data_IF_810400571489
#
_entry.id   IF_810400571489
#
_cell.length_a   1.000
_cell.length_b   1.000
_cell.length_c   1.000
_cell.angle_alpha   90.00
_cell.angle_beta   90.00
_cell.angle_gamma   90.00
#
_symmetry.space_group_name_H-M   'P 1'
#
loop_
_entity.id
_entity.type
_entity.pdbx_description
1 polymer ?
#
# COMPACT_ATOMS: atom_id res chain seq x y z
N UNK A 1 -8.41 4.20 14.82
CA UNK A 1 -8.30 3.57 14.31
C UNK A 1 -7.10 4.29 13.25
N UNK A 2 -5.78 3.78 12.95
CA UNK A 2 -4.67 3.88 12.08
C UNK A 2 -5.32 4.19 10.66
N UNK A 3 -6.33 3.54 10.29
CA UNK A 3 -7.23 3.97 9.21
C UNK A 3 -7.58 5.26 8.71
N UNK A 4 -8.13 6.04 9.99
CA UNK A 4 -8.76 6.84 9.96
C UNK A 4 -7.77 8.40 10.44
N UNK A 5 -7.05 8.02 10.87
CA UNK A 5 -5.41 9.03 11.12
C UNK A 5 -5.05 9.18 9.45
N UNK A 6 -4.79 7.92 8.78
CA UNK A 6 -4.84 7.88 7.26
C UNK A 6 -5.50 8.46 6.00
N UNK A 7 -6.40 8.86 5.95
CA UNK A 7 -7.58 9.52 5.53
C UNK A 7 -7.18 10.93 5.76
N UNK A 8 -6.53 11.33 6.53
CA UNK A 8 -6.44 12.69 7.02
C UNK A 8 -5.37 13.10 6.21
N UNK A 9 -4.47 12.58 6.02
CA UNK A 9 -2.90 12.92 5.94
C UNK A 9 -2.86 12.57 4.28
N UNK A 10 -3.83 12.00 3.41
CA UNK A 10 -3.66 11.59 2.06
C UNK A 10 -3.96 12.81 1.29
N UNK A 11 -4.85 13.62 1.81
CA UNK A 11 -5.18 14.63 0.75
C UNK A 11 -3.86 16.03 0.24
N UNK A 12 -2.69 15.18 1.18
CA UNK A 12 -1.70 16.26 0.86
C UNK A 12 -0.66 15.97 -0.08
N UNK A 13 -0.61 14.99 -0.77
CA UNK A 13 0.38 14.77 -1.37
C UNK A 13 -0.20 13.60 -3.19
N UNK A 14 0.02 14.50 -4.35
CA UNK A 14 0.02 13.62 -5.40
C UNK A 14 0.88 12.02 -5.70
N UNK A 15 -0.42 11.18 -5.36
CA UNK A 15 0.94 9.89 -6.22
C UNK A 15 2.33 10.39 -7.13
N UNK A 16 3.04 10.48 -6.82
CA UNK A 16 4.16 10.65 -7.84
C UNK A 16 5.14 8.99 -7.94
N UNK A 17 5.85 9.01 -8.61
CA UNK A 17 6.44 7.97 -8.94
C UNK A 17 8.17 8.14 -8.00
N UNK A 18 8.37 6.96 -7.19
CA UNK A 18 9.42 6.86 -6.26
C UNK A 18 11.01 7.32 -7.25
N UNK A 19 11.67 8.24 -6.50
CA UNK A 19 12.65 8.77 -7.04
C UNK A 19 13.79 7.67 -6.68
N UNK A 20 13.60 6.77 -5.51
CA UNK A 20 14.54 5.53 -5.42
C UNK A 20 13.97 4.90 -5.14
N UNK A 21 14.39 3.54 -5.54
CA UNK A 21 13.87 2.33 -5.24
C UNK A 21 14.88 1.57 -3.95
N UNK A 22 14.41 1.50 -2.42
CA UNK A 22 14.97 1.07 -1.48
C UNK A 22 14.80 -0.55 -1.72
N UNK A 23 15.44 -1.76 -1.18
CA UNK A 23 15.62 -2.84 -1.92
C UNK A 23 14.38 -3.62 -0.51
N UNK A 24 13.96 -4.56 -0.80
CA UNK A 24 12.72 -4.76 0.03
C UNK A 24 13.80 -5.41 1.87
N UNK A 25 12.80 -4.67 2.70
CA UNK A 25 13.67 -4.82 4.31
C UNK A 25 12.73 -5.91 5.13
N UNK A 26 13.78 -6.91 5.80
CA UNK A 26 12.47 -7.51 6.68
C UNK A 26 12.87 -7.37 8.21
N UNK A 27 11.61 -7.33 9.31
CA UNK A 27 11.21 -7.48 10.52
C UNK A 27 11.14 -8.81 11.07
N UNK A 28 11.67 -9.32 11.53
CA UNK A 28 11.47 -10.62 12.57
C UNK A 28 10.79 -10.32 13.71
N UNK A 29 9.57 -10.79 13.93
CA UNK A 29 8.84 -10.29 15.16
C UNK A 29 8.12 -11.85 15.56
N UNK A 30 8.78 -11.93 17.27
CA UNK A 30 8.59 -12.98 18.44
C UNK A 30 6.64 -13.09 18.24
N UNK A 31 6.63 -14.41 18.30
CA UNK A 31 5.54 -15.17 19.21
C UNK A 31 5.21 -14.00 20.66
N UNK A 32 5.58 -13.51 21.25
CA UNK A 32 5.83 -12.65 22.32
C UNK A 32 5.81 -11.33 21.52
N UNK A 33 5.28 -10.58 20.20
CA UNK A 33 5.39 -9.17 19.75
C UNK A 33 6.66 -8.70 19.87
N UNK A 34 7.58 -9.54 20.45
CA UNK A 34 9.17 -8.66 20.63
C UNK A 34 9.97 -8.83 19.04
N UNK A 35 10.41 -7.71 18.75
CA UNK A 35 11.18 -7.67 17.77
C UNK A 35 12.44 -8.14 17.72
N UNK A 36 12.93 -9.32 17.21
CA UNK A 36 14.23 -10.02 17.17
C UNK A 36 15.03 -9.86 16.07
N UNK A 37 15.16 -9.02 15.24
CA UNK A 37 16.00 -8.91 14.32
C UNK A 37 15.51 -7.82 12.97
N UNK A 38 16.09 -7.08 12.76
CA UNK A 38 15.91 -5.86 11.86
C UNK A 38 16.62 -6.06 10.71
N UNK A 39 16.99 -5.92 9.57
CA UNK A 39 18.03 -5.87 8.59
C UNK A 39 18.47 -4.45 8.56
N UNK A 40 19.30 -3.75 7.52
CA UNK A 40 19.98 -2.70 7.27
C UNK A 40 18.64 -1.61 6.33
N UNK A 41 18.08 -2.38 5.60
CA UNK A 41 17.49 -2.14 4.61
C UNK A 41 15.82 -1.60 5.25
N UNK A 42 15.70 -2.65 6.68
CA UNK A 42 14.44 -2.15 7.15
C UNK A 42 14.57 -1.21 7.90
N UNK A 43 15.63 -0.58 8.00
CA UNK A 43 16.14 0.49 9.16
C UNK A 43 16.20 1.38 8.06
N UNK A 44 16.77 1.45 6.92
CA UNK A 44 16.29 2.45 5.55
C UNK A 44 14.40 2.43 5.62
N UNK A 45 13.98 1.49 5.37
CA UNK A 45 12.36 1.82 5.00
C UNK A 45 11.66 2.70 6.46
N UNK A 46 12.18 2.17 7.73
CA UNK A 46 11.49 2.99 8.95
C UNK A 46 11.96 4.03 9.34
N UNK A 47 13.16 4.82 8.51
CA UNK A 47 13.52 6.09 8.52
C UNK A 47 12.29 7.13 7.69
N UNK A 48 12.06 5.77 6.66
CA UNK A 48 10.95 6.72 5.74
C UNK A 48 9.83 7.04 5.68
N UNK A 49 9.39 5.90 6.77
CA UNK A 49 7.92 5.71 6.90
C UNK A 49 7.22 6.84 7.87
N UNK A 50 6.33 7.38 7.75
CA UNK A 50 6.01 8.60 8.93
C UNK A 50 4.49 8.08 8.92
N UNK A 51 4.02 7.78 10.38
CA UNK A 51 2.52 7.78 10.73
C UNK A 51 1.73 8.98 10.55
N UNK A 52 0.64 9.21 10.51
CA UNK A 52 -0.67 10.73 10.56
C UNK A 52 -0.39 10.76 12.56
N UNK A 53 -0.19 11.70 12.56
CA UNK A 53 -0.07 12.23 13.76
C UNK A 53 1.07 12.50 14.52
N UNK A 54 0.99 13.40 15.50
CA UNK A 54 2.43 13.55 16.55
C UNK A 54 2.47 12.32 17.59
N UNK A 55 2.87 11.48 16.80
CA UNK A 55 2.36 10.13 17.47
C UNK A 55 4.51 10.20 17.42
N UNK A 56 4.82 10.60 18.90
CA UNK A 56 6.49 10.13 19.09
C UNK A 56 7.20 9.87 18.56
N UNK A 57 8.62 10.12 17.99
CA UNK A 57 9.57 9.01 17.36
C UNK A 57 9.49 8.28 16.45
N UNK A 58 10.36 8.65 14.94
CA UNK A 58 9.20 7.36 13.87
C UNK A 58 9.46 6.27 14.07
N UNK A 59 10.51 5.70 15.03
CA UNK A 59 10.79 4.30 14.95
C UNK A 59 9.94 3.24 15.79
N UNK A 60 8.89 3.95 16.94
CA UNK A 60 8.22 2.92 18.12
C UNK A 60 6.94 2.67 16.82
N UNK A 61 6.28 3.87 16.39
CA UNK A 61 5.64 3.56 15.43
C UNK A 61 5.42 2.96 14.13
N UNK A 62 6.48 2.75 13.75
CA UNK A 62 6.95 2.09 12.67
C UNK A 62 7.03 0.62 13.06
N UNK A 63 7.74 0.37 14.67
CA UNK A 63 7.59 -1.07 15.14
C UNK A 63 6.65 -1.50 15.84
N UNK A 64 5.25 -0.43 16.13
CA UNK A 64 4.40 -0.99 16.53
C UNK A 64 3.01 -1.00 15.42
N UNK A 65 3.18 -0.87 13.86
CA UNK A 65 3.06 -1.14 12.99
C UNK A 65 3.43 -2.72 12.11
N UNK A 66 4.88 -2.68 12.38
CA UNK A 66 5.15 -4.36 12.36
C UNK A 66 4.21 -5.58 13.31
N UNK A 67 4.37 -4.74 14.34
CA UNK A 67 3.91 -5.52 15.07
C UNK A 67 1.83 -6.27 14.70
N UNK A 68 1.63 -5.15 14.62
CA UNK A 68 0.11 -5.32 14.25
C UNK A 68 0.03 -5.96 13.09
N UNK A 69 0.71 -5.81 11.76
CA UNK A 69 1.00 -6.62 10.41
C UNK A 69 1.30 -8.11 10.98
N UNK A 70 2.30 -8.32 12.06
CA UNK A 70 2.86 -9.21 12.45
C UNK A 70 1.36 -10.47 13.19
N UNK A 71 0.48 -9.83 14.08
CA UNK A 71 -0.46 -9.75 14.63
C UNK A 71 -1.42 -10.84 13.39
N UNK A 72 -1.72 -9.46 12.38
CA UNK A 72 -2.62 -9.93 11.25
C UNK A 72 -2.08 -11.18 10.18
N UNK A 73 -1.05 -11.24 10.55
CA UNK A 73 0.25 -12.25 9.22
C UNK A 73 -0.69 -13.83 10.23
N UNK A 74 -0.18 -14.19 11.70
CA UNK A 74 -0.76 -15.31 12.48
C UNK A 74 -2.16 -15.57 12.81
N UNK A 75 -3.19 -14.13 12.60
CA UNK A 75 -4.95 -14.65 12.31
C UNK A 75 -4.80 -15.04 10.68
N UNK A 76 -4.41 -14.66 9.89
CA UNK A 76 -4.68 -15.07 8.41
C UNK A 76 -3.87 -16.46 8.43
N UNK A 77 -2.65 -17.55 8.91
CA UNK A 77 -2.28 -18.32 8.74
C UNK A 77 -3.42 -19.35 9.39
N UNK A 78 -4.25 -18.97 10.52
CA UNK A 78 -5.33 -20.05 11.48
C UNK A 78 -6.38 -19.72 10.88
N UNK A 79 -6.57 -18.45 10.12
CA UNK A 79 -8.08 -18.73 9.25
C UNK A 79 -7.74 -17.72 7.95
N UNK A 80 -7.90 -18.28 6.53
CA UNK A 80 -7.54 -17.85 5.58
C UNK A 80 -8.72 -16.97 4.84
N UNK A 81 -9.95 -17.04 5.95
CA UNK A 81 -11.11 -16.21 5.29
C UNK A 81 -10.66 -14.70 6.22
N UNK A 82 -9.41 -13.87 6.78
CA UNK A 82 -9.44 -13.37 7.51
C UNK A 82 -9.18 -12.34 6.46
N UNK A 83 -9.06 -10.96 6.89
CA UNK A 83 -7.88 -10.21 6.00
C UNK A 83 -6.71 -10.18 5.77
N UNK A 84 -6.22 -10.16 4.66
CA UNK A 84 -4.57 -10.43 4.22
C UNK A 84 -3.85 -9.04 5.20
N UNK A 85 -2.98 -9.84 5.57
CA UNK A 85 -1.90 -9.43 6.76
C UNK A 85 -0.74 -7.87 5.63
N UNK A 86 -1.52 -6.96 5.05
CA UNK A 86 -0.79 -6.40 4.00
C UNK A 86 -1.61 -5.28 4.98
N UNK A 87 -0.20 -3.97 5.37
CA UNK A 87 -0.43 -2.44 5.37
C UNK A 87 0.03 -1.61 4.32
N UNK A 88 -0.45 -1.15 3.50
CA UNK A 88 -0.68 -0.14 2.40
C UNK A 88 -0.42 1.65 3.59
N UNK A 89 0.97 2.26 3.51
CA UNK A 89 1.15 3.55 4.30
C UNK A 89 1.99 4.37 3.24
N UNK A 90 1.47 6.13 3.41
CA UNK A 90 2.58 6.65 2.73
C UNK A 90 3.77 7.10 3.26
N UNK A 91 5.05 7.59 2.56
CA UNK A 91 5.94 7.71 3.03
C UNK A 91 5.98 9.07 3.22
N UNK A 92 6.90 9.27 4.19
CA UNK A 92 6.89 10.85 4.45
C UNK A 92 7.94 11.77 3.02
N UNK A 93 8.58 11.21 1.92
CA UNK A 93 9.17 11.70 0.99
C UNK A 93 8.07 11.70 0.12
N UNK A 94 7.08 12.45 -0.62
CA UNK A 94 6.78 13.04 -1.82
C UNK A 94 5.69 11.58 -2.72
N UNK A 95 4.77 11.39 -1.59
CA UNK A 95 3.90 10.81 -2.57
C UNK A 95 4.25 8.83 -2.82
N UNK A 96 5.24 8.35 -2.40
CA UNK A 96 5.40 7.20 -1.82
C UNK A 96 4.71 6.44 -1.29
N UNK A 97 4.48 5.48 -1.36
CA UNK A 97 3.66 4.39 -0.77
C UNK A 97 4.54 3.44 -0.47
N UNK A 98 4.35 2.60 0.50
CA UNK A 98 4.77 1.64 1.22
C UNK A 98 4.07 0.49 1.68
N UNK A 99 4.11 -0.95 0.93
CA UNK A 99 3.69 -1.83 1.66
C UNK A 99 4.44 -2.88 2.55
N UNK A 100 3.83 -2.82 3.83
CA UNK A 100 4.21 -4.03 4.77
C UNK A 100 3.21 -5.31 4.83
N UNK A 101 4.15 -6.69 4.63
CA UNK A 101 3.66 -7.81 4.63
C UNK A 101 3.44 -8.55 5.89
N UNK A 102 2.98 -9.04 6.58
CA UNK A 102 3.09 -10.22 7.60
C UNK A 102 3.12 -11.68 7.34
N UNK A 103 4.58 -12.11 7.15
CA UNK A 103 4.27 -13.90 6.71
C UNK A 103 5.28 -14.53 8.19
N UNK A 104 3.98 -15.08 8.49
CA UNK A 104 4.15 -16.22 9.10
C UNK A 104 5.23 -17.01 8.67
N UNK A 105 6.32 -17.51 9.39
CA UNK A 105 7.53 -18.53 9.69
C UNK A 105 6.97 -19.72 9.69
N UNK A 106 6.02 -20.28 10.27
CA UNK A 106 5.15 -21.57 10.29
C UNK A 106 3.92 -21.46 9.55
N UNK A 107 3.68 -22.82 9.29
CA UNK A 107 1.45 -22.92 8.90
C UNK A 107 0.68 -22.49 9.76
N UNK A 108 0.97 -22.75 11.66
CA UNK A 108 -0.15 -22.79 12.09
C UNK A 108 0.00 -21.10 12.82
N UNK A 109 0.56 -20.00 12.59
CA UNK A 109 1.13 -18.62 12.87
C UNK A 109 1.35 -18.92 14.75
N UNK A 110 1.54 -19.61 14.78
CA UNK A 110 2.04 -19.77 16.05
C UNK A 110 3.42 -18.86 16.45
N UNK A 111 4.37 -19.15 15.97
CA UNK A 111 6.14 -18.77 15.88
C UNK A 111 6.35 -17.43 15.20
N UNK A 112 7.12 -16.87 14.95
CA UNK A 112 7.91 -15.95 14.40
C UNK A 112 7.09 -15.46 12.57
N UNK A 113 7.16 -14.30 12.72
CA UNK A 113 6.92 -13.61 11.37
C UNK A 113 7.72 -12.27 11.06
N UNK A 114 8.09 -13.10 9.53
CA UNK A 114 8.79 -11.97 8.88
C UNK A 114 7.69 -10.92 8.82
N UNK A 115 8.15 -9.47 9.00
CA UNK A 115 7.51 -8.44 8.46
C UNK A 115 8.21 -7.96 7.10
N UNK A 116 7.62 -7.67 5.66
CA UNK A 116 8.76 -7.45 4.92
C UNK A 116 7.74 -6.34 4.44
N UNK A 117 9.01 -5.24 4.29
CA UNK A 117 8.57 -3.69 3.60
C UNK A 117 9.38 -3.82 2.88
N UNK A 118 8.55 -2.86 1.90
CA UNK A 118 9.00 -3.15 0.25
C UNK A 118 7.99 -1.57 -0.28
N UNK A 119 8.70 -1.18 -1.48
CA UNK A 119 7.71 0.16 -1.74
C UNK A 119 6.13 -0.64 -2.18
N UNK A 120 4.65 -0.21 -2.55
CA UNK A 120 3.87 -0.85 -2.74
C UNK A 120 3.59 -0.98 -4.13
N UNK A 121 3.01 -1.98 -4.77
CA UNK A 121 2.83 -1.94 -6.11
C UNK A 121 1.31 -2.21 -6.21
N UNK A 122 0.59 -3.51 -6.78
CA UNK A 122 -0.82 -3.05 -7.04
C UNK A 122 -1.64 -3.94 -6.21
N UNK A 123 -1.04 -3.92 -5.02
CA UNK A 123 -1.61 -4.19 -3.74
C UNK A 123 -1.84 -2.75 -3.34
N UNK A 124 -1.64 -1.69 -3.46
CA UNK A 124 -1.47 -0.48 -2.92
C UNK A 124 -3.58 -0.32 -3.90
N UNK A 125 -4.35 -0.85 -4.87
CA UNK A 125 -4.75 -0.42 -4.99
C UNK A 125 -6.53 -0.81 -4.44
N UNK A 126 -6.52 -1.22 -3.49
CA UNK A 126 -7.44 -1.45 -2.09
C UNK A 126 -7.60 -0.10 -1.15
N UNK A 127 -6.39 0.42 -1.16
CA UNK A 127 -6.10 1.23 0.28
C UNK A 127 -6.23 2.49 -0.65
N UNK A 128 -5.67 2.67 -2.09
CA UNK A 128 -5.76 3.86 -2.75
C UNK A 128 -7.71 4.24 -2.79
N UNK A 129 -7.97 3.01 -3.23
CA UNK A 129 -9.89 3.43 -3.28
C UNK A 129 -10.50 3.88 -1.84
N UNK A 130 -9.97 3.39 -0.51
CA UNK A 130 -10.00 4.01 0.62
C UNK A 130 -9.86 4.92 0.90
N UNK A 131 -8.35 5.53 0.36
CA UNK A 131 -8.05 6.81 0.78
C UNK A 131 -8.66 8.03 -0.06
N UNK A 132 -8.46 7.79 -1.84
CA UNK A 132 -9.44 8.74 -2.59
C UNK A 132 -10.64 8.33 -2.55
N UNK A 133 -11.36 8.11 -1.97
CA UNK A 133 -12.83 7.58 -1.94
C UNK A 133 -13.28 7.06 -3.50
N UNK A 134 -12.19 6.36 -4.13
CA UNK A 134 -12.22 5.69 -5.87
C UNK A 134 -13.50 4.51 -5.83
N UNK A 135 -14.38 4.91 -7.03
CA UNK A 135 -15.60 4.33 -7.07
C UNK A 135 -15.45 2.85 -7.14
N UNK A 136 -16.04 1.57 -7.20
CA UNK A 136 -16.35 0.65 -8.23
C UNK A 136 -15.77 0.42 -9.48
N UNK A 137 -16.12 1.57 -10.10
CA UNK A 137 -15.99 1.48 -11.58
C UNK A 137 -14.50 2.30 -11.65
N UNK A 138 -14.85 3.48 -11.45
CA UNK A 138 -12.82 3.97 -11.09
C UNK A 138 -12.23 2.87 -10.66
N UNK A 139 -12.41 2.01 -9.68
CA UNK A 139 -11.53 1.31 -9.77
C UNK A 139 -11.18 -0.03 -10.55
N UNK A 140 -11.92 -0.19 -11.23
CA UNK A 140 -12.12 -1.57 -12.28
C UNK A 140 -11.38 -1.02 -13.82
N UNK A 141 -11.72 0.51 -14.25
CA UNK A 141 -10.96 1.39 -14.73
C UNK A 141 -9.17 1.22 -14.41
N UNK A 142 -9.06 1.70 -13.43
CA UNK A 142 -7.72 1.59 -12.43
C UNK A 142 -7.15 0.58 -12.60
N UNK A 143 -7.24 -0.62 -12.41
CA UNK A 143 -6.86 -1.92 -12.59
C UNK A 143 -6.62 -2.86 -13.43
N UNK A 144 -7.20 -2.15 -15.04
CA UNK A 144 -6.69 -2.12 -16.33
C UNK A 144 -5.43 -1.29 -17.03
N UNK A 145 -4.98 -0.54 -16.46
CA UNK A 145 -3.97 0.63 -16.33
C UNK A 145 -2.83 0.14 -16.85
N UNK A 146 -2.25 -0.69 -15.52
CA UNK A 146 -1.00 -1.58 -15.55
C UNK A 146 -0.79 -2.19 -16.81
N UNK A 147 -1.74 -2.90 -17.66
CA UNK A 147 -1.47 -3.31 -18.76
C UNK A 147 -1.10 -2.64 -19.67
N UNK A 148 -1.37 -1.60 -19.88
CA UNK A 148 -1.11 -0.63 -21.02
C UNK A 148 -2.21 -0.66 -22.22
N UNK A 149 -3.21 -1.29 -22.09
CA UNK A 149 -3.91 -0.95 -22.97
C UNK A 149 -4.75 0.25 -23.03
N UNK A 150 -5.10 0.46 -24.40
CA UNK A 150 -5.82 1.52 -24.69
C UNK A 150 -6.82 1.96 -24.62
N UNK A 151 -7.71 3.27 -24.16
CA UNK A 151 -8.82 3.01 -23.84
C UNK A 151 -9.95 2.62 -24.12
N UNK A 152 -9.78 2.17 -25.46
CA UNK A 152 -11.29 1.48 -26.31
C UNK A 152 -10.83 0.64 -25.78
N UNK A 153 -9.74 -0.51 -25.78
CA UNK A 153 -10.02 -1.87 -25.08
C UNK A 153 -10.34 -1.76 -23.45
N UNK A 154 -10.11 -0.78 -22.70
CA UNK A 154 -10.61 -0.58 -21.52
C UNK A 154 -12.47 -1.07 -21.08
N UNK A 155 -12.42 0.23 -22.68
CA UNK A 155 -14.04 0.41 -22.65
C UNK A 155 -14.72 -1.44 -23.11
N UNK A 156 -14.42 -1.82 -23.98
CA UNK A 156 -14.42 -3.33 -24.44
C UNK A 156 -14.70 -4.09 -23.49
N UNK A 157 -13.69 -4.29 -22.18
CA UNK A 157 -13.74 -4.67 -21.45
C UNK A 157 -14.68 -5.06 -20.39
N UNK A 158 -14.67 -3.37 -20.50
CA UNK A 158 -16.28 -2.44 -18.90
C UNK A 158 -17.46 -2.76 -19.85
N UNK A 159 -17.60 -3.03 -20.76
CA UNK A 159 -18.90 -3.08 -21.68
C UNK A 159 -19.24 -1.44 -21.28
N UNK A 160 -18.45 -0.34 -21.85
CA UNK A 160 -18.87 1.32 -21.45
C UNK A 160 -18.11 1.59 -22.74
N UNK A 161 -18.58 3.14 -23.09
CA UNK A 161 -18.14 3.78 -23.69
C UNK A 161 -16.61 4.36 -23.33
N UNK A 162 -16.23 4.64 -24.99
CA UNK A 162 -14.64 5.24 -24.48
C UNK A 162 -14.86 6.76 -23.52
N UNK A 163 -15.70 7.26 -24.22
CA UNK A 163 -16.12 8.61 -23.13
C UNK A 163 -16.24 8.29 -21.74
N UNK A 164 -17.23 7.31 -21.47
CA UNK A 164 -17.40 6.38 -20.04
C UNK A 164 -15.97 6.57 -19.11
N UNK A 165 -14.89 5.85 -19.81
CA UNK A 165 -13.51 5.38 -19.66
C UNK A 165 -12.85 6.89 -19.49
N UNK A 166 -12.65 7.27 -20.77
CA UNK A 166 -12.17 8.82 -19.87
C UNK A 166 -12.17 10.13 -18.92
N UNK A 167 -13.95 9.65 -18.51
CA UNK A 167 -14.38 10.54 -17.47
C UNK A 167 -14.31 9.78 -16.06
N UNK A 168 -14.09 8.43 -15.88
CA UNK A 168 -13.55 7.79 -15.15
C UNK A 168 -12.15 8.25 -14.57
N UNK A 169 -11.45 8.42 -15.69
CA UNK A 169 -9.78 9.06 -15.74
C UNK A 169 -9.40 10.38 -15.64
N UNK A 170 -10.59 11.12 -15.71
CA UNK A 170 -10.60 12.24 -15.15
C UNK A 170 -10.82 12.03 -14.17
N UNK A 171 -11.50 12.08 -13.08
CA UNK A 171 -12.33 12.03 -11.95
C UNK A 171 -11.14 10.94 -10.86
N UNK A 172 -10.38 10.26 -11.85
CA UNK A 172 -8.90 9.71 -11.12
C UNK A 172 -7.81 10.59 -10.71
N UNK A 173 -7.42 10.89 -11.76
CA UNK A 173 -6.50 12.53 -11.75
C UNK A 173 -7.21 13.11 -10.79
N UNK A 174 -8.14 14.00 -11.30
CA UNK A 174 -8.84 14.76 -9.70
C UNK A 174 -8.70 14.20 -8.37
N UNK A 175 -8.98 12.83 -8.11
CA UNK A 175 -8.76 12.99 -7.26
C UNK A 175 -7.52 12.27 -6.48
N UNK A 176 -6.52 11.93 -7.28
CA UNK A 176 -5.44 11.14 -7.08
C UNK A 176 -4.41 12.53 -6.69
N UNK A 177 -4.81 13.51 -7.98
CA UNK A 177 -3.69 14.53 -8.01
C UNK A 177 -2.41 14.45 -8.99
N UNK A 178 -2.75 13.39 -9.78
CA UNK A 178 -1.75 13.03 -10.98
C UNK A 178 -2.36 13.60 -12.14
N UNK A 179 -1.34 14.15 -12.84
CA UNK A 179 -1.56 14.75 -14.20
C UNK A 179 -1.94 13.90 -15.43
N UNK A 180 -1.46 12.31 -15.36
CA UNK A 180 -1.96 12.08 -16.66
C UNK A 180 -1.72 9.78 -16.08
N UNK A 181 -2.08 9.50 -16.89
CA UNK A 181 -2.12 8.32 -17.01
C UNK A 181 -0.60 7.37 -16.76
N UNK A 182 0.40 8.07 -17.67
CA UNK A 182 1.84 7.29 -17.71
C UNK A 182 2.47 7.53 -15.33
N UNK A 183 1.63 8.78 -14.65
CA UNK A 183 2.12 8.65 -13.55
C UNK A 183 1.19 7.59 -12.88
N UNK A 184 -0.07 7.52 -12.90
CA UNK A 184 -0.60 6.52 -12.50
C UNK A 184 -0.40 5.32 -12.34
N UNK A 185 -0.04 4.68 -13.66
CA UNK A 185 0.82 3.50 -14.13
C UNK A 185 2.17 3.33 -13.67
N UNK A 186 3.09 4.43 -13.41
CA UNK A 186 4.52 4.48 -12.83
C UNK A 186 4.26 4.25 -11.11
N UNK A 187 3.28 4.83 -10.33
CA UNK A 187 2.42 4.95 -9.27
C UNK A 187 2.21 2.62 -8.42
N UNK A 188 1.61 2.51 -9.77
CA UNK A 188 1.16 0.83 -9.55
C UNK A 188 1.85 -0.33 -10.19
N UNK A 189 2.69 0.13 -11.02
CA UNK A 189 3.63 -0.92 -12.13
C UNK A 189 5.30 -1.19 -11.16
N UNK A 190 5.18 -2.06 -11.00
CA UNK A 190 6.44 -2.98 -10.28
C UNK A 190 6.67 -3.77 -11.23
#
# INVERSE_FOLDING_TARGET
PLVAASRTYVRAPSLRPPDRDLPPGVIVVGADHAVRGITPEAHAWLREIRLPGSLAGPEWAAKALSCEVAIAGRRFARDPASPRPVACLPSAYAGRWVSVHGQPLDADGRGDVAVVVRSAGTELLPALASWYEITGRERAVLGHLPDGIPAKQIARRLDVSVHTVNEHLKALYRKTGCTGREEIVAALSR
#
